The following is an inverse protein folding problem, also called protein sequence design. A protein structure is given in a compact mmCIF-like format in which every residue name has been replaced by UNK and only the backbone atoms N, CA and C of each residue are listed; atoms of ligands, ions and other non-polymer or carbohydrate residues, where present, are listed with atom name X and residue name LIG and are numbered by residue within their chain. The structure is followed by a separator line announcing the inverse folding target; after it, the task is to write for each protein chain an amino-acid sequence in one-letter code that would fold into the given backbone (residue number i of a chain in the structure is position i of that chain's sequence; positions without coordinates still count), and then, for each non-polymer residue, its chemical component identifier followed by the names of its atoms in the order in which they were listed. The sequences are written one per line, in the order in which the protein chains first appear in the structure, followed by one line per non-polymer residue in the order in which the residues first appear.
data_IF_586680423399
#
_entry.id   IF_586680423399
#
_cell.length_a   1.000
_cell.length_b   1.000
_cell.length_c   1.000
_cell.angle_alpha   90.00
_cell.angle_beta   90.00
_cell.angle_gamma   90.00
#
_symmetry.space_group_name_H-M   'P 1'
#
loop_
_entity.id
_entity.type
_entity.pdbx_description
1 polymer ?
#
# COMPACT_ATOMS: atom_id res chain seq x y z
N UNK A 1 -7.51 8.19 11.15
CA UNK A 1 -5.87 8.16 10.00
C UNK A 1 -5.88 8.58 8.73
N UNK A 2 -4.88 9.21 8.62
CA UNK A 2 -3.98 10.24 7.18
C UNK A 2 -3.16 9.54 6.95
N UNK A 3 -3.42 8.92 5.75
CA UNK A 3 -1.78 8.18 5.50
C UNK A 3 -1.10 9.02 4.22
N UNK A 4 0.09 9.31 3.71
CA UNK A 4 0.40 9.96 2.55
C UNK A 4 0.96 9.07 1.85
N UNK A 5 1.02 8.67 0.61
CA UNK A 5 2.11 7.93 -0.15
C UNK A 5 2.86 8.62 -1.22
N UNK A 6 3.71 8.54 -1.44
CA UNK A 6 4.67 9.42 -2.48
C UNK A 6 5.16 8.11 -3.25
N UNK A 7 4.45 8.08 -4.72
CA UNK A 7 5.29 7.33 -5.43
C UNK A 7 6.30 8.03 -7.00
N UNK A 8 7.71 7.48 -6.65
CA UNK A 8 7.93 7.91 -8.10
C UNK A 8 7.55 7.48 -9.59
N UNK A 9 7.58 8.07 -10.56
CA UNK A 9 7.75 8.04 -12.07
C UNK A 9 7.94 6.69 -12.43
N UNK A 10 6.93 6.10 -13.08
CA UNK A 10 7.23 4.37 -13.76
C UNK A 10 8.37 5.03 -14.19
N UNK A 11 9.50 3.80 -14.01
CA UNK A 11 10.99 3.65 -14.39
C UNK A 11 11.30 3.72 -16.09
N UNK A 12 10.34 3.48 -16.72
CA UNK A 12 10.40 3.07 -17.88
C UNK A 12 10.04 4.03 -19.04
N UNK A 13 10.66 4.73 -19.78
CA UNK A 13 10.28 5.38 -20.60
C UNK A 13 10.18 5.11 -21.89
N UNK A 14 9.11 6.05 -23.14
CA UNK A 14 8.89 5.96 -23.98
C UNK A 14 9.68 6.63 -24.84
N UNK A 15 10.79 7.23 -24.73
CA UNK A 15 11.90 7.64 -24.66
C UNK A 15 13.20 7.39 -24.07
N UNK A 16 13.82 6.47 -24.26
CA UNK A 16 14.80 5.57 -23.36
C UNK A 16 15.57 6.64 -22.96
N UNK A 17 16.10 6.25 -21.30
CA UNK A 17 17.20 6.58 -20.65
C UNK A 17 18.60 6.17 -21.16
N UNK A 18 20.12 6.47 -20.95
CA UNK A 18 21.32 6.14 -21.16
C UNK A 18 21.20 5.10 -19.57
N UNK A 19 21.37 3.72 -20.66
CA UNK A 19 21.76 3.04 -19.73
C UNK A 19 23.52 1.93 -19.94
N UNK A 20 23.53 0.75 -19.68
CA UNK A 20 24.75 -0.12 -19.56
C UNK A 20 23.94 -1.83 -20.11
N UNK A 21 24.53 -2.22 -20.97
CA UNK A 21 24.61 -3.77 -21.01
C UNK A 21 25.36 -4.70 -20.11
N UNK A 22 24.86 -5.54 -19.67
CA UNK A 22 25.49 -5.81 -18.04
C UNK A 22 26.32 -7.06 -18.50
N UNK A 23 26.71 -7.58 -20.27
CA UNK A 23 27.10 -8.87 -20.49
C UNK A 23 28.45 -7.79 -20.91
N UNK A 24 27.95 -6.96 -21.77
CA UNK A 24 28.98 -6.33 -22.50
C UNK A 24 30.25 -5.18 -22.21
N UNK A 25 29.44 -4.31 -20.76
CA UNK A 25 30.19 -3.15 -20.14
C UNK A 25 29.63 -2.00 -21.24
N UNK A 26 28.81 -1.84 -22.25
CA UNK A 26 28.83 -1.42 -23.19
C UNK A 26 27.63 -0.29 -22.94
N UNK A 27 27.64 0.98 -23.66
CA UNK A 27 26.37 2.24 -23.47
C UNK A 27 25.34 1.16 -24.52
N UNK A 28 24.46 1.31 -23.66
CA UNK A 28 22.92 0.93 -23.81
C UNK A 28 22.00 1.87 -23.97
N UNK A 29 20.53 1.88 -24.67
CA UNK A 29 19.50 2.46 -24.25
C UNK A 29 18.85 1.47 -22.98
N UNK A 30 17.97 1.96 -22.31
CA UNK A 30 17.12 1.50 -21.28
C UNK A 30 15.91 0.65 -21.73
N UNK A 31 15.37 -0.52 -21.33
CA UNK A 31 14.33 -1.04 -21.94
C UNK A 31 13.24 -0.49 -21.48
N UNK A 32 12.28 -0.90 -22.48
CA UNK A 32 11.08 0.23 -22.57
C UNK A 32 9.67 -0.97 -22.94
N UNK A 33 8.84 -1.30 -21.30
CA UNK A 33 8.34 -2.66 -21.07
C UNK A 33 6.73 -2.04 -20.66
N UNK A 34 6.77 -0.73 -20.17
CA UNK A 34 5.20 -0.58 -20.39
C UNK A 34 5.23 1.22 -20.61
N UNK A 35 3.86 1.57 -21.23
CA UNK A 35 3.59 3.07 -22.24
C UNK A 35 2.75 3.86 -21.18
N UNK A 36 2.21 3.59 -19.85
CA UNK A 36 1.35 4.13 -19.00
C UNK A 36 2.10 5.62 -18.19
N UNK A 37 2.09 6.67 -18.65
CA UNK A 37 2.16 7.68 -18.10
C UNK A 37 2.02 8.09 -16.64
N UNK A 38 0.98 7.26 -16.00
CA UNK A 38 0.70 7.80 -14.45
C UNK A 38 0.25 6.26 -14.20
N UNK A 39 0.89 6.13 -12.61
CA UNK A 39 -0.17 5.06 -12.07
C UNK A 39 -0.47 5.67 -10.64
N UNK A 40 -0.56 6.68 -10.09
CA UNK A 40 -0.58 6.95 -8.91
C UNK A 40 -2.14 7.02 -8.30
N UNK A 41 -2.99 6.77 -9.33
CA UNK A 41 -4.82 6.21 -9.34
C UNK A 41 -4.36 4.73 -8.56
N UNK A 42 -3.82 3.94 -9.36
CA UNK A 42 -3.93 2.79 -8.99
C UNK A 42 -2.97 2.44 -7.92
N UNK A 43 -1.87 3.20 -7.76
CA UNK A 43 -1.61 3.32 -6.45
C UNK A 43 -1.93 3.79 -5.18
N UNK A 44 -3.30 4.58 -5.25
CA UNK A 44 -3.97 4.87 -4.18
C UNK A 44 -5.10 3.89 -3.70
N UNK A 45 -5.59 2.60 -4.67
CA UNK A 45 -5.96 1.41 -4.37
C UNK A 45 -5.35 0.15 -3.38
N UNK A 46 -3.83 0.10 -4.08
CA UNK A 46 -2.85 -0.35 -3.29
C UNK A 46 -2.95 0.00 -2.04
N UNK A 47 -2.38 1.41 -1.77
CA UNK A 47 -2.31 1.85 -0.73
C UNK A 47 -3.44 1.80 0.47
N UNK A 48 -4.60 1.95 0.25
CA UNK A 48 -6.07 1.72 0.75
C UNK A 48 -5.69 0.22 1.48
N UNK A 49 -5.56 -0.78 0.31
CA UNK A 49 -5.25 -2.16 0.63
C UNK A 49 -4.67 -2.56 1.85
N UNK A 50 -3.10 -1.65 1.22
CA UNK A 50 -2.21 -1.97 2.57
C UNK A 50 -2.14 -1.62 3.63
N UNK A 51 -2.85 -0.45 4.04
CA UNK A 51 -3.28 0.30 5.32
C UNK A 51 -4.09 -0.47 5.66
N UNK A 52 -5.58 -0.94 5.33
CA UNK A 52 -6.27 -1.77 5.85
C UNK A 52 -6.27 -3.31 6.24
N UNK A 53 -5.15 -4.08 5.62
CA UNK A 53 -4.70 -5.23 6.06
C UNK A 53 -3.75 -5.31 6.77
N UNK A 54 -2.81 -3.41 7.44
CA UNK A 54 -2.39 -3.53 8.83
C UNK A 54 -3.56 -3.28 9.61
N UNK A 55 -4.68 -2.34 9.25
CA UNK A 55 -5.43 -2.06 10.38
C UNK A 55 -6.30 -3.21 10.76
N UNK A 56 -6.57 -4.17 9.93
CA UNK A 56 -7.37 -5.19 10.23
C UNK A 56 -6.14 -6.45 11.82
N UNK A 57 -4.34 -6.49 10.59
CA UNK A 57 -4.03 -7.04 11.65
C UNK A 57 -3.73 -6.56 13.51
N UNK A 58 -3.77 -5.38 13.50
CA UNK A 58 -3.00 -4.31 14.74
C UNK A 58 -5.04 -4.34 15.37
N UNK A 59 -6.01 -4.36 14.71
CA UNK A 59 -7.36 -4.70 15.55
C UNK A 59 -7.73 -6.14 16.05
N UNK A 60 -6.74 -6.91 15.02
CA UNK A 60 -6.78 -8.73 15.77
C UNK A 60 -6.16 -9.13 16.84
N UNK A 61 -5.31 -8.33 16.39
CA UNK A 61 -3.93 -8.32 17.96
C UNK A 61 -4.79 -7.77 19.03
N UNK A 62 -5.26 -6.90 19.33
CA UNK A 62 -6.14 -5.83 20.31
C UNK A 62 -6.91 -6.91 21.00
N UNK A 63 -7.73 -7.78 19.80
CA UNK A 63 -9.06 -7.93 20.37
C UNK A 63 -9.26 -9.46 19.99
N UNK A 64 -8.71 -10.39 19.38
CA UNK A 64 -8.39 -11.39 19.32
C UNK A 64 -9.85 -12.12 18.83
N UNK A 65 -10.26 -12.88 18.76
CA UNK A 65 -10.95 -13.30 18.24
C UNK A 65 -10.95 -14.92 17.00
N UNK A 66 -11.43 -15.87 17.12
CA UNK A 66 -11.44 -17.06 16.16
C UNK A 66 -12.46 -16.50 15.06
N UNK A 67 -13.67 -16.25 15.82
CA UNK A 67 -14.51 -16.51 15.10
C UNK A 67 -14.88 -14.89 15.06
N UNK A 68 -15.21 -14.19 13.89
CA UNK A 68 -15.89 -13.01 13.86
C UNK A 68 -16.81 -12.36 14.56
N UNK A 69 -17.21 -12.90 15.53
CA UNK A 69 -18.95 -12.82 16.36
C UNK A 69 -17.22 -12.17 17.79
N UNK A 70 -17.01 -13.44 18.14
CA UNK A 70 -16.01 -12.85 19.35
C UNK A 70 -15.13 -11.73 19.44
N UNK A 71 -14.45 -11.26 17.97
CA UNK A 71 -13.79 -9.92 17.85
C UNK A 71 -14.67 -9.19 17.62
N UNK A 72 -15.87 -8.72 17.31
CA UNK A 72 -17.31 -7.93 17.17
C UNK A 72 -17.37 -7.57 19.12
N UNK A 73 -17.81 -8.36 19.65
CA UNK A 73 -17.93 -8.42 20.86
C UNK A 73 -17.17 -7.84 21.26
N UNK A 74 -16.34 -8.05 21.52
CA UNK A 74 -14.55 -8.04 22.25
C UNK A 74 -14.35 -6.15 22.34
N UNK A 75 -14.62 -5.79 20.85
CA UNK A 75 -14.43 -4.28 20.13
C UNK A 75 -15.79 -3.39 20.89
N UNK A 76 -16.75 -4.04 21.08
CA UNK A 76 -18.09 -3.32 21.48
C UNK A 76 -18.13 -3.47 23.06
N UNK A 77 -17.41 -3.94 23.60
CA UNK A 77 -16.97 -4.09 24.82
C UNK A 77 -15.99 -3.12 25.59
N UNK A 78 -15.08 -3.00 24.26
CA UNK A 78 -13.85 -2.09 24.47
C UNK A 78 -14.20 -0.45 24.28
N UNK A 79 -15.07 -0.06 23.09
CA UNK A 79 -15.28 1.02 23.04
C UNK A 79 -16.65 2.07 24.20
N UNK A 80 -17.77 0.80 24.54
CA UNK A 80 -18.53 1.48 25.60
C UNK A 80 -17.63 1.42 27.17
N UNK A 81 -16.56 0.69 27.27
CA UNK A 81 -15.51 0.53 28.62
C UNK A 81 -14.96 2.15 28.53
N UNK A 82 -14.41 3.19 27.23
CA UNK A 82 -13.80 3.66 27.25
C UNK A 82 -14.45 5.20 26.88
N UNK A 83 -14.15 6.31 27.31
CA UNK A 83 -14.76 7.38 27.35
C UNK A 83 -14.70 8.36 25.16
N UNK A 84 -14.55 7.32 24.88
CA UNK A 84 -14.57 8.09 23.49
C UNK A 84 -15.80 7.90 22.83
N UNK A 85 -16.09 9.29 21.50
CA UNK A 85 -16.96 9.60 20.93
C UNK A 85 -16.46 9.84 19.57
N UNK A 86 -17.52 9.11 18.96
CA UNK A 86 -16.77 9.48 16.99
C UNK A 86 -16.57 10.56 16.73
N UNK A 87 -15.62 11.21 16.25
CA UNK A 87 -15.75 12.81 15.69
C UNK A 87 -16.26 12.93 14.26
#
# INVERSE_FOLDING_TARGET
IVVRAAMKPLPTLMKPLRSVDLETGEAAEALVERSDVAAVEALAVVAEACVAFELARAAREKFGGDALEDFVAAHRAYVERIPWSPR
#
